data_IF_370417515924
#
_entry.id   IF_370417515924
#
_cell.length_a   1.000
_cell.length_b   1.000
_cell.length_c   1.000
_cell.angle_alpha   90.00
_cell.angle_beta   90.00
_cell.angle_gamma   90.00
#
_symmetry.space_group_name_H-M   'P 1'
#
loop_
_entity.id
_entity.type
_entity.pdbx_description
1 polymer ?
#
# COMPACT_ATOMS: atom_id res chain seq x y z
N UNK A 1 -16.06 -6.17 -59.92
CA UNK A 1 -16.16 -7.48 -59.84
C UNK A 1 -16.97 -7.83 -58.98
N UNK A 2 -18.04 -8.43 -58.89
CA UNK A 2 -18.42 -9.67 -59.40
C UNK A 2 -18.37 -10.65 -58.76
N UNK A 3 -18.44 -12.03 -58.48
CA UNK A 3 -20.39 -12.15 -57.98
C UNK A 3 -20.02 -13.66 -57.18
N UNK A 4 -21.39 -13.76 -56.30
CA UNK A 4 -21.36 -15.21 -55.17
C UNK A 4 -22.03 -15.65 -56.52
N UNK A 5 -22.69 -17.09 -55.89
CA UNK A 5 -23.04 -17.75 -55.14
C UNK A 5 -22.47 -19.37 -54.61
N UNK A 6 -23.25 -20.29 -53.75
CA UNK A 6 -24.06 -21.44 -54.39
C UNK A 6 -22.95 -22.90 -53.80
N UNK A 7 -23.20 -23.25 -53.40
CA UNK A 7 -24.02 -25.02 -53.36
C UNK A 7 -25.20 -24.93 -52.52
N UNK A 8 -26.12 -25.66 -53.16
CA UNK A 8 -27.45 -25.96 -52.10
C UNK A 8 -27.84 -27.57 -51.75
N UNK A 9 -28.17 -28.44 -50.85
CA UNK A 9 -29.10 -29.33 -50.90
C UNK A 9 -29.33 -29.34 -49.04
N UNK A 10 -30.63 -29.56 -49.32
CA UNK A 10 -31.39 -30.37 -48.80
C UNK A 10 -31.41 -31.81 -48.25
N UNK A 11 -32.45 -32.04 -47.45
CA UNK A 11 -33.90 -31.91 -47.09
C UNK A 11 -34.11 -32.68 -45.76
N UNK A 12 -35.12 -32.13 -45.21
CA UNK A 12 -35.87 -32.29 -44.24
C UNK A 12 -35.98 -33.70 -43.02
N UNK A 13 -36.39 -33.34 -41.86
CA UNK A 13 -37.93 -33.13 -41.41
C UNK A 13 -38.25 -33.70 -40.38
N UNK A 14 -38.95 -33.00 -40.06
CA UNK A 14 -40.79 -33.42 -38.57
C UNK A 14 -39.68 -33.23 -36.92
N UNK A 15 -40.51 -32.46 -36.66
CA UNK A 15 -40.78 -32.48 -34.84
C UNK A 15 -41.42 -33.47 -34.18
N UNK A 16 -42.32 -33.70 -33.34
CA UNK A 16 -42.63 -32.27 -32.48
C UNK A 16 -42.65 -32.21 -31.13
N UNK A 17 -42.74 -30.86 -30.30
CA UNK A 17 -42.64 -30.76 -28.91
C UNK A 17 -43.59 -31.45 -27.98
N UNK A 18 -42.75 -31.38 -26.55
CA UNK A 18 -44.06 -31.89 -25.25
C UNK A 18 -44.00 -30.71 -24.49
N UNK A 19 -44.46 -29.85 -24.04
CA UNK A 19 -44.44 -28.68 -22.90
C UNK A 19 -44.93 -29.45 -21.39
N UNK A 20 -44.12 -29.24 -20.27
CA UNK A 20 -44.14 -29.65 -19.12
C UNK A 20 -45.04 -28.20 -18.55
N UNK A 21 -45.65 -28.34 -17.78
CA UNK A 21 -46.48 -27.24 -17.32
C UNK A 21 -45.88 -26.65 -15.60
N UNK A 22 -46.03 -25.59 -15.27
CA UNK A 22 -45.73 -25.07 -13.94
C UNK A 22 -47.27 -24.96 -13.42
N UNK A 23 -48.07 -25.60 -12.55
CA UNK A 23 -48.66 -25.62 -11.30
C UNK A 23 -48.64 -24.90 -9.75
N UNK A 24 -49.79 -24.52 -9.37
CA UNK A 24 -49.54 -23.31 -8.32
C UNK A 24 -51.12 -23.00 -7.20
N UNK A 25 -50.43 -23.10 -6.44
CA UNK A 25 -51.77 -22.78 -4.90
C UNK A 25 -52.83 -24.46 -4.64
N UNK A 26 -53.40 -24.28 -3.85
CA UNK A 26 -53.70 -23.74 -3.04
C UNK A 26 -53.32 -23.64 -1.04
N UNK A 27 -54.05 -22.78 -0.53
CA UNK A 27 -53.94 -22.76 0.71
C UNK A 27 -55.08 -23.19 1.77
N UNK A 28 -54.72 -23.75 2.94
CA UNK A 28 -55.65 -24.14 4.63
C UNK A 28 -54.64 -24.72 5.35
N UNK A 29 -54.61 -24.26 6.96
CA UNK A 29 -55.56 -23.54 7.00
C UNK A 29 -56.44 -24.13 8.85
N UNK A 30 -55.95 -23.39 9.96
CA UNK A 30 -56.47 -23.21 11.08
C UNK A 30 -56.45 -24.37 12.18
N UNK A 31 -56.23 -23.86 13.31
CA UNK A 31 -56.63 -24.63 14.77
C UNK A 31 -56.21 -25.76 15.83
N UNK A 32 -55.87 -25.39 16.61
CA UNK A 32 -56.11 -24.66 18.00
C UNK A 32 -55.96 -25.45 19.28
N UNK A 33 -54.93 -25.33 20.28
CA UNK A 33 -55.27 -25.62 22.05
C UNK A 33 -53.98 -25.20 22.24
N UNK A 34 -53.59 -24.80 23.46
CA UNK A 34 -54.28 -24.62 24.92
C UNK A 34 -54.68 -25.75 25.56
N UNK A 35 -53.71 -25.82 26.95
CA UNK A 35 -53.23 -24.92 27.92
C UNK A 35 -52.06 -26.06 29.28
N UNK A 36 -51.10 -25.76 29.70
CA UNK A 36 -51.37 -24.61 30.87
C UNK A 36 -49.96 -23.98 31.11
N UNK A 37 -49.61 -23.11 32.19
CA UNK A 37 -50.39 -22.82 33.28
C UNK A 37 -50.05 -23.21 34.24
N UNK A 38 -48.81 -23.03 35.14
CA UNK A 38 -48.65 -23.10 36.96
C UNK A 38 -47.33 -22.31 36.72
N UNK A 39 -47.12 -21.37 37.95
CA UNK A 39 -47.50 -20.62 39.15
C UNK A 39 -46.30 -20.27 40.08
N UNK A 40 -45.87 -19.47 40.73
CA UNK A 40 -44.42 -19.19 41.19
C UNK A 40 -44.38 -19.58 42.67
N UNK A 41 -44.28 -18.57 44.01
CA UNK A 41 -43.86 -17.01 42.99
C UNK A 41 -42.76 -16.75 44.10
N UNK A 42 -42.75 -15.34 44.39
CA UNK A 42 -42.06 -14.38 45.69
C UNK A 42 -40.22 -13.89 45.90
N UNK A 43 -40.00 -12.92 46.05
CA UNK A 43 -40.53 -12.06 46.47
C UNK A 43 -39.29 -10.67 46.31
N UNK A 44 -39.54 -9.12 46.04
CA UNK A 44 -39.11 -8.17 46.82
C UNK A 44 -38.19 -7.78 47.05
N UNK A 45 -37.19 -6.20 47.31
CA UNK A 45 -38.14 -4.96 47.02
C UNK A 45 -37.19 -3.89 46.06
N UNK A 46 -37.58 -3.04 45.78
CA UNK A 46 -38.41 -2.06 45.97
C UNK A 46 -37.67 -0.87 46.67
N UNK A 47 -37.64 0.85 46.85
CA UNK A 47 -38.32 1.44 45.12
C UNK A 47 -37.36 2.47 45.20
N UNK A 48 -37.12 3.85 44.99
CA UNK A 48 -38.22 4.78 44.19
C UNK A 48 -38.07 5.80 43.36
N UNK A 49 -37.80 6.28 42.34
CA UNK A 49 -39.00 8.08 42.23
C UNK A 49 -39.46 8.43 42.98
N UNK A 50 -40.14 9.70 42.59
CA UNK A 50 -40.48 10.34 41.10
C UNK A 50 -39.64 11.70 40.45
N UNK A 51 -39.33 11.60 39.26
CA UNK A 51 -40.37 12.27 38.20
C UNK A 51 -41.13 14.21 38.22
N UNK A 52 -40.78 14.60 37.55
CA UNK A 52 -42.06 15.60 36.66
C UNK A 52 -42.02 15.66 34.95
N UNK A 53 -42.72 15.92 34.21
CA UNK A 53 -42.62 16.33 32.86
C UNK A 53 -44.14 16.88 32.52
N UNK A 54 -43.37 18.15 31.51
CA UNK A 54 -44.36 18.29 30.30
C UNK A 54 -43.77 19.16 28.79
N UNK A 55 -43.54 18.41 28.23
CA UNK A 55 -44.76 18.75 27.36
C UNK A 55 -44.34 20.19 26.33
N UNK A 56 -44.39 20.12 25.06
CA UNK A 56 -45.00 21.39 24.12
C UNK A 56 -44.95 20.35 22.41
N UNK A 57 -45.86 21.06 21.35
CA UNK A 57 -46.47 20.41 20.43
C UNK A 57 -45.93 20.16 19.11
N UNK A 58 -45.89 19.77 17.94
CA UNK A 58 -45.62 20.13 16.84
C UNK A 58 -46.61 20.99 15.87
N UNK A 59 -46.18 21.97 14.89
CA UNK A 59 -46.56 22.72 14.04
C UNK A 59 -46.65 22.55 12.82
N UNK A 60 -47.13 22.58 11.83
CA UNK A 60 -46.95 22.08 10.10
C UNK A 60 -48.26 22.99 9.18
N UNK A 61 -48.26 23.47 7.95
CA UNK A 61 -46.95 24.02 7.52
C UNK A 61 -47.20 25.55 6.86
N UNK A 62 -46.71 26.36 5.88
CA UNK A 62 -47.01 27.49 5.30
C UNK A 62 -45.90 27.20 4.10
N UNK A 63 -47.07 27.59 2.85
CA UNK A 63 -46.30 27.26 1.49
C UNK A 63 -46.19 28.73 0.68
N UNK A 64 -45.09 29.17 -0.31
CA UNK A 64 -45.52 30.05 -1.46
C UNK A 64 -44.56 29.67 -2.73
N UNK A 65 -45.08 29.55 -4.00
CA UNK A 65 -45.19 29.13 -5.29
C UNK A 65 -43.35 30.17 -5.86
N UNK A 66 -42.70 29.53 -6.17
CA UNK A 66 -42.00 29.82 -7.12
C UNK A 66 -41.63 28.92 -8.38
N UNK A 67 -41.99 29.48 -9.79
CA UNK A 67 -41.57 28.27 -10.83
C UNK A 67 -40.84 28.88 -11.83
N UNK A 68 -39.98 28.19 -12.66
CA UNK A 68 -39.54 28.01 -13.77
C UNK A 68 -38.38 27.72 -13.67
N UNK A 69 -37.20 26.58 -14.56
CA UNK A 69 -38.14 26.05 -15.77
C UNK A 69 -37.06 24.76 -16.04
N UNK A 70 -37.51 23.52 -16.90
CA UNK A 70 -37.14 22.09 -17.49
C UNK A 70 -35.70 22.89 -18.07
N UNK A 71 -34.69 21.75 -18.29
CA UNK A 71 -33.90 21.43 -19.36
C UNK A 71 -33.21 19.97 -19.29
N UNK A 72 -33.84 19.15 -19.51
CA UNK A 72 -33.11 17.95 -19.37
C UNK A 72 -32.88 17.68 -21.29
N UNK A 73 -31.07 17.08 -20.96
CA UNK A 73 -30.55 16.86 -22.29
C UNK A 73 -29.98 15.36 -22.00
N UNK A 74 -30.40 14.58 -22.60
CA UNK A 74 -29.69 13.28 -22.53
C UNK A 74 -28.88 13.74 -23.95
N UNK A 75 -27.61 13.28 -23.69
CA UNK A 75 -26.67 13.12 -25.16
C UNK A 75 -25.93 11.81 -24.52
N UNK A 76 -26.08 10.47 -25.28
CA UNK A 76 -25.44 9.63 -25.76
C UNK A 76 -24.26 9.43 -25.18
N UNK A 77 -23.59 8.06 -25.10
CA UNK A 77 -22.19 7.06 -24.93
C UNK A 77 -21.67 7.58 -26.47
N UNK A 78 -20.89 8.13 -26.89
CA UNK A 78 -19.89 7.56 -27.93
C UNK A 78 -18.85 6.99 -27.54
N UNK A 79 -18.25 5.84 -28.43
CA UNK A 79 -17.23 5.00 -27.58
C UNK A 79 -16.58 5.07 -28.53
N UNK A 80 -14.86 5.72 -27.96
CA UNK A 80 -13.81 5.98 -28.63
C UNK A 80 -12.82 5.44 -28.20
N UNK A 81 -12.07 4.09 -28.64
CA UNK A 81 -10.52 4.22 -28.58
C UNK A 81 -9.72 4.95 -28.98
N UNK A 82 -8.98 5.71 -28.31
CA UNK A 82 -7.69 6.62 -29.00
C UNK A 82 -6.61 5.51 -29.22
N UNK A 83 -5.99 5.85 -30.50
CA UNK A 83 -4.70 4.89 -30.64
C UNK A 83 -3.38 5.97 -30.14
N UNK A 84 -2.63 4.99 -29.92
CA UNK A 84 -0.77 5.78 -29.63
C UNK A 84 -0.27 6.39 -31.08
N UNK A 85 -0.42 7.70 -31.34
CA UNK A 85 0.19 8.13 -32.31
C UNK A 85 2.16 8.02 -32.77
N UNK A 86 2.41 7.11 -32.77
CA UNK A 86 3.85 6.85 -33.07
C UNK A 86 4.19 8.21 -34.44
N UNK A 87 4.82 8.88 -33.90
CA UNK A 87 5.28 10.28 -35.28
C UNK A 87 6.15 10.23 -35.05
N UNK A 88 7.62 9.03 -35.65
CA UNK A 88 8.83 9.12 -36.20
C UNK A 88 8.84 10.15 -37.04
N UNK A 89 9.83 11.27 -37.66
CA UNK A 89 10.57 11.73 -38.32
C UNK A 89 12.14 11.99 -38.61
N UNK A 90 12.29 11.10 -39.46
CA UNK A 90 13.78 11.47 -39.80
C UNK A 90 14.22 12.29 -40.75
N UNK A 91 15.53 12.68 -40.39
CA UNK A 91 16.16 13.78 -41.32
C UNK A 91 17.81 13.73 -41.34
N UNK A 92 18.21 13.22 -43.08
CA UNK A 92 19.77 12.76 -43.07
C UNK A 92 20.76 13.65 -42.57
N UNK A 93 21.97 13.22 -42.19
CA UNK A 93 23.07 13.44 -42.56
C UNK A 93 24.24 12.57 -42.91
N UNK A 94 25.04 12.16 -43.40
CA UNK A 94 25.84 11.25 -44.07
C UNK A 94 27.16 11.47 -43.67
N UNK A 95 27.95 9.87 -44.83
CA UNK A 95 29.55 9.89 -44.23
C UNK A 95 29.75 9.08 -43.19
N UNK A 96 30.58 8.52 -43.49
CA UNK A 96 31.56 7.11 -44.04
C UNK A 96 31.24 5.81 -43.46
N UNK A 97 31.52 5.12 -44.75
CA UNK A 97 31.76 3.93 -44.29
C UNK A 97 33.63 3.14 -43.86
N UNK A 98 33.34 1.92 -43.17
CA UNK A 98 34.05 1.20 -42.92
C UNK A 98 33.44 -0.44 -43.08
N UNK A 99 33.58 -1.57 -43.04
CA UNK A 99 33.05 -3.13 -42.76
C UNK A 99 34.12 -3.48 -42.13
N UNK A 100 34.31 -4.49 -41.05
CA UNK A 100 34.77 -5.63 -40.66
C UNK A 100 33.85 -6.71 -40.13
N UNK A 101 34.40 -8.07 -40.16
CA UNK A 101 33.22 -8.95 -40.31
C UNK A 101 33.93 -9.33 -38.70
N UNK A 102 32.69 -10.04 -37.59
CA UNK A 102 32.25 -11.47 -37.02
C UNK A 102 33.94 -12.46 -36.23
N UNK A 103 33.79 -12.46 -35.17
CA UNK A 103 33.77 -14.06 -34.63
C UNK A 103 33.03 -13.71 -33.33
N UNK A 104 32.45 -14.80 -33.07
CA UNK A 104 32.07 -15.73 -31.83
C UNK A 104 33.14 -16.40 -30.85
N UNK A 105 32.93 -16.15 -29.94
CA UNK A 105 33.85 -16.72 -28.72
C UNK A 105 33.18 -16.92 -27.78
N UNK A 106 33.16 -17.97 -27.19
CA UNK A 106 32.59 -18.57 -25.48
C UNK A 106 34.06 -18.94 -24.85
N UNK A 107 33.45 -19.40 -23.68
CA UNK A 107 34.38 -19.88 -22.34
C UNK A 107 35.07 -19.43 -21.91
N UNK A 108 35.98 -19.60 -20.55
CA UNK A 108 35.84 -20.75 -19.89
C UNK A 108 36.31 -20.06 -17.74
N UNK A 109 35.55 -20.65 -17.33
CA UNK A 109 36.29 -21.06 -15.40
C UNK A 109 37.62 -20.81 -15.63
N UNK A 110 38.48 -20.28 -14.76
CA UNK A 110 39.20 -21.31 -13.74
C UNK A 110 39.37 -20.44 -12.38
N UNK A 111 39.42 -21.92 -11.44
CA UNK A 111 39.31 -21.84 -10.13
C UNK A 111 41.18 -22.15 -9.67
N UNK A 112 41.02 -21.15 -8.55
CA UNK A 112 42.47 -21.23 -7.77
C UNK A 112 41.95 -21.37 -6.02
N UNK A 113 42.71 -21.83 -5.60
CA UNK A 113 42.37 -21.59 -3.76
C UNK A 113 43.67 -21.67 -3.23
N UNK A 114 43.61 -21.53 -1.76
CA UNK A 114 44.96 -21.54 -1.14
C UNK A 114 46.42 -20.54 -0.82
N UNK A 115 47.31 -20.61 -0.03
CA UNK A 115 47.28 -20.96 0.83
C UNK A 115 47.77 -20.07 2.05
N UNK A 116 47.43 -20.22 3.01
CA UNK A 116 47.73 -19.25 4.62
C UNK A 116 49.16 -19.61 4.99
N UNK A 117 49.98 -18.61 5.69
CA UNK A 117 51.13 -19.36 6.26
C UNK A 117 51.91 -18.10 7.37
N UNK A 118 52.58 -18.26 8.49
CA UNK A 118 52.49 -18.11 9.50
C UNK A 118 53.81 -17.53 10.06
N UNK A 119 54.33 -16.42 10.80
CA UNK A 119 54.97 -16.13 12.13
C UNK A 119 56.37 -16.78 11.86
N UNK A 120 57.38 -15.69 11.70
CA UNK A 120 58.94 -16.33 12.25
C UNK A 120 59.06 -14.84 13.46
N UNK A 121 59.49 -15.75 14.70
CA UNK A 121 60.10 -14.83 15.34
C UNK A 121 61.54 -14.66 15.47
N UNK A 122 61.88 -13.13 15.44
CA UNK A 122 63.72 -13.17 16.20
C UNK A 122 63.46 -12.04 17.35
N UNK A 123 64.55 -12.75 17.92
CA UNK A 123 64.35 -11.89 19.07
C UNK A 123 66.02 -10.81 19.32
N UNK A 124 66.35 -9.84 20.02
CA UNK A 124 67.13 -8.99 20.15
C UNK A 124 67.41 -8.17 21.27
N UNK A 125 67.66 -7.99 22.21
CA UNK A 125 68.86 -7.55 23.26
C UNK A 125 67.76 -5.21 23.59
N UNK A 126 67.33 -5.32 24.80
CA UNK A 126 67.10 -3.76 25.36
C UNK A 126 68.09 -3.01 25.35
N UNK A 127 67.88 -1.84 24.76
CA UNK A 127 68.74 -0.50 25.16
C UNK A 127 68.05 0.37 26.03
N UNK A 128 68.53 0.87 26.93
CA UNK A 128 67.70 1.80 27.67
C UNK A 128 67.91 3.51 26.93
N UNK A 129 66.94 4.41 26.73
CA UNK A 129 67.15 5.48 26.29
C UNK A 129 66.05 6.16 27.08
N UNK A 130 66.00 7.89 27.38
CA UNK A 130 65.08 7.93 28.07
C UNK A 130 63.87 9.40 27.20
N UNK A 131 62.50 8.53 26.96
CA UNK A 131 61.91 9.63 26.29
C UNK A 131 60.67 10.61 27.38
N UNK A 132 60.95 11.38 26.92
CA UNK A 132 60.13 12.85 27.43
C UNK A 132 58.70 12.61 27.77
N UNK A 133 58.04 12.31 29.02
CA UNK A 133 56.64 12.06 28.95
C UNK A 133 55.90 13.60 28.50
N UNK A 134 55.49 13.45 27.06
CA UNK A 134 54.55 13.91 26.07
C UNK A 134 53.44 13.76 26.80
N UNK A 135 52.92 14.60 27.66
CA UNK A 135 50.99 14.18 28.18
C UNK A 135 50.11 14.34 26.70
N UNK A 136 50.00 14.10 25.83
CA UNK A 136 49.05 13.83 24.82
C UNK A 136 47.53 13.68 25.57
N UNK A 137 47.40 14.97 26.25
CA UNK A 137 45.63 15.08 25.94
C UNK A 137 44.79 14.54 24.79
N UNK A 138 43.95 13.27 25.63
CA UNK A 138 43.42 13.43 24.67
C UNK A 138 41.76 14.09 24.50
N UNK A 139 41.86 14.97 23.77
CA UNK A 139 40.73 15.77 23.56
C UNK A 139 39.51 15.24 23.24
N UNK A 140 38.72 14.55 24.59
CA UNK A 140 37.91 14.07 23.79
C UNK A 140 36.69 15.23 23.14
N UNK A 141 36.71 14.35 21.60
CA UNK A 141 35.83 14.77 20.53
C UNK A 141 34.41 14.81 21.26
N UNK A 142 33.93 16.01 21.67
CA UNK A 142 32.45 15.84 21.81
C UNK A 142 31.45 15.52 21.05
N UNK A 143 31.22 14.21 21.15
CA UNK A 143 29.73 13.79 20.30
C UNK A 143 28.77 14.72 19.70
N UNK A 144 28.78 15.44 19.11
CA UNK A 144 27.77 16.36 18.62
C UNK A 144 26.27 16.18 19.23
N UNK A 145 26.12 16.68 20.34
CA UNK A 145 24.84 16.27 21.09
C UNK A 145 23.82 16.59 19.85
N UNK A 146 23.11 16.09 19.33
CA UNK A 146 21.51 16.26 18.08
C UNK A 146 21.13 16.82 18.58
N UNK A 147 20.77 18.34 18.50
CA UNK A 147 20.22 19.35 18.78
C UNK A 147 18.70 19.60 17.97
N UNK A 148 18.30 17.87 17.31
CA UNK A 148 17.08 17.55 16.95
C UNK A 148 15.90 18.01 17.62
N UNK A 149 14.86 19.04 17.53
CA UNK A 149 13.45 18.79 18.24
C UNK A 149 12.79 17.53 18.25
N UNK A 150 13.00 16.66 17.94
CA UNK A 150 12.32 15.15 17.60
C UNK A 150 12.60 14.20 18.89
N UNK A 151 11.45 14.16 19.61
CA UNK A 151 11.64 12.73 21.01
C UNK A 151 10.95 11.75 20.47
N UNK A 152 11.34 10.52 20.85
CA UNK A 152 10.78 9.42 20.48
C UNK A 152 9.68 9.27 21.76
N UNK A 153 8.48 8.92 21.26
CA UNK A 153 7.30 8.81 21.95
C UNK A 153 7.11 7.03 22.24
N UNK A 154 7.18 6.65 20.87
CA UNK A 154 6.63 5.11 20.75
C UNK A 154 7.70 4.05 20.07
N UNK A 155 6.91 2.75 20.68
CA UNK A 155 8.29 1.62 19.72
C UNK A 155 7.66 0.49 19.86
N UNK A 156 7.32 0.63 18.75
CA UNK A 156 6.44 -1.38 18.05
C UNK A 156 7.54 -2.07 17.24
N UNK A 157 7.78 -2.99 18.36
CA UNK A 157 9.34 -4.24 17.74
C UNK A 157 8.67 -5.29 18.63
N UNK A 158 9.67 -6.19 18.33
CA UNK A 158 9.90 -7.50 19.09
C UNK A 158 8.89 -8.39 19.24
N UNK A 159 8.48 -9.45 20.08
CA UNK A 159 7.58 -10.59 20.74
C UNK A 159 6.34 -9.63 21.27
N UNK A 160 6.34 -8.02 21.44
CA UNK A 160 5.18 -7.13 21.41
C UNK A 160 4.51 -6.67 20.32
N UNK A 161 5.01 -6.80 18.96
CA UNK A 161 4.79 -5.64 17.89
C UNK A 161 3.25 -5.43 17.70
N UNK A 162 2.73 -7.37 17.91
CA UNK A 162 1.19 -7.01 17.46
C UNK A 162 0.35 -6.56 18.59
N UNK A 163 0.73 -6.69 19.66
CA UNK A 163 -0.03 -6.05 21.04
C UNK A 163 -0.49 -4.71 20.66
N UNK A 164 0.24 -4.04 19.56
CA UNK A 164 0.10 -2.57 19.39
C UNK A 164 -0.96 -2.20 17.96
N UNK A 165 -1.76 -3.71 17.74
CA UNK A 165 -2.97 -3.50 16.56
C UNK A 165 -3.84 -4.49 16.81
N UNK A 166 -4.84 -4.01 16.42
CA UNK A 166 -6.44 -4.94 16.04
C UNK A 166 -6.50 -5.24 14.66
N UNK A 167 -6.60 -6.64 14.97
CA UNK A 167 -7.19 -7.15 13.23
C UNK A 167 -7.90 -6.78 12.47
N UNK A 168 -8.51 -6.39 11.33
CA UNK A 168 -9.37 -6.54 10.42
C UNK A 168 -10.04 -7.44 9.56
N UNK A 169 -10.99 -7.90 10.07
CA UNK A 169 -11.23 -9.40 9.35
C UNK A 169 -12.97 -9.00 9.10
N UNK A 170 -12.80 -7.99 8.62
CA UNK A 170 -13.43 -7.86 7.66
C UNK A 170 -13.71 -7.78 6.04
N UNK A 171 -14.72 -7.89 5.31
CA UNK A 171 -14.44 -7.37 3.77
C UNK A 171 -14.22 -6.18 3.14
N UNK A 172 -12.56 -6.58 2.12
CA UNK A 172 -11.71 -6.14 2.11
C UNK A 172 -12.57 -4.02 1.27
N UNK A 173 -12.48 -2.78 1.58
CA UNK A 173 -12.77 -1.80 0.72
C UNK A 173 -12.71 -1.91 -0.43
N UNK A 174 -11.83 -2.44 -0.94
CA UNK A 174 -10.83 -2.10 -2.01
C UNK A 174 -11.31 -3.49 -2.62
N UNK A 175 -12.44 -4.01 -2.83
CA UNK A 175 -12.82 -5.37 -3.48
C UNK A 175 -12.00 -6.35 -3.61
N UNK A 176 -11.04 -6.51 -3.00
CA UNK A 176 -9.72 -7.91 -3.40
C UNK A 176 -10.30 -9.01 -3.43
N UNK A 177 -9.64 -9.59 -4.03
CA UNK A 177 -9.70 -11.31 -3.95
C UNK A 177 -9.29 -12.04 -2.69
N UNK A 178 -9.27 -11.58 -1.53
CA UNK A 178 -8.99 -11.53 -0.13
C UNK A 178 -9.61 -11.79 1.00
N UNK A 179 -9.48 -12.59 1.78
CA UNK A 179 -9.96 -13.45 3.38
C UNK A 179 -9.23 -12.35 4.29
N UNK A 180 -9.66 -11.70 5.20
CA UNK A 180 -9.13 -11.26 6.03
C UNK A 180 -8.95 -11.79 7.20
N UNK A 181 -7.77 -11.99 8.32
CA UNK A 181 -8.20 -13.14 9.10
C UNK A 181 -8.23 -12.40 10.54
N UNK A 182 -9.09 -12.69 11.29
CA UNK A 182 -8.52 -12.56 12.73
C UNK A 182 -7.70 -12.61 13.52
N UNK A 183 -6.94 -12.14 14.82
CA UNK A 183 -5.80 -12.84 15.22
C UNK A 183 -5.77 -14.47 15.56
N UNK A 184 -6.43 -15.42 16.19
CA UNK A 184 -6.99 -16.24 16.56
C UNK A 184 -6.55 -16.88 15.06
N UNK A 185 -7.12 -16.57 14.10
CA UNK A 185 -7.31 -17.40 12.81
C UNK A 185 -5.41 -17.21 12.07
N UNK A 186 -5.39 -16.02 12.17
CA UNK A 186 -3.49 -15.60 11.97
C UNK A 186 -3.02 -16.14 12.28
N UNK A 187 -2.73 -16.45 13.70
CA UNK A 187 -1.64 -16.80 14.66
C UNK A 187 -1.76 -17.95 14.59
N UNK A 188 -3.06 -19.05 14.56
CA UNK A 188 -3.24 -20.60 14.06
C UNK A 188 -2.95 -21.03 12.70
N UNK A 189 -2.78 -19.80 11.58
CA UNK A 189 -2.82 -20.21 10.37
C UNK A 189 -1.28 -19.95 10.20
N UNK A 190 -0.24 -19.19 11.29
CA UNK A 190 0.79 -19.32 11.02
C UNK A 190 1.42 -18.07 9.95
N UNK A 191 -0.11 -16.88 9.31
CA UNK A 191 0.19 -15.97 8.37
C UNK A 191 0.56 -14.39 9.80
N UNK A 192 0.24 -14.80 10.45
CA UNK A 192 1.67 -13.85 11.62
C UNK A 192 2.29 -14.84 12.47
N UNK A 193 3.75 -14.27 12.65
CA UNK A 193 4.98 -14.76 13.35
C UNK A 193 5.68 -13.79 13.82
N UNK A 194 6.29 -14.05 15.13
CA UNK A 194 7.56 -13.11 15.44
C UNK A 194 8.98 -14.27 15.00
N UNK A 195 9.99 -13.99 14.28
CA UNK A 195 10.64 -14.59 13.82
C UNK A 195 11.90 -14.53 15.00
N UNK A 196 12.83 -15.45 14.45
CA UNK A 196 13.81 -15.74 15.39
C UNK A 196 15.07 -14.39 15.19
N UNK A 197 14.96 -13.52 14.60
CA UNK A 197 15.39 -11.90 14.51
C UNK A 197 14.53 -11.14 15.48
N UNK A 198 13.71 -11.51 16.18
CA UNK A 198 12.74 -10.53 16.79
C UNK A 198 11.44 -9.51 15.80
N UNK A 199 11.65 -10.31 14.56
CA UNK A 199 10.55 -8.92 13.51
C UNK A 199 9.40 -9.61 13.19
N UNK A 200 8.18 -8.62 13.03
CA UNK A 200 7.07 -9.14 12.74
C UNK A 200 6.96 -9.63 11.68
N UNK A 201 6.23 -10.82 11.33
CA UNK A 201 6.08 -11.32 9.50
C UNK A 201 4.55 -11.21 9.97
N UNK A 202 4.00 -10.60 8.82
CA UNK A 202 2.56 -10.78 8.21
C UNK A 202 2.72 -11.60 6.55
N UNK A 203 2.03 -12.51 6.60
CA UNK A 203 1.97 -13.21 4.76
C UNK A 203 0.53 -13.52 4.58
N UNK A 204 0.51 -13.61 3.25
CA UNK A 204 -0.24 -13.89 2.24
C UNK A 204 -0.64 -15.83 2.66
N UNK A 205 -1.53 -16.00 2.35
CA UNK A 205 -1.51 -17.72 2.59
C UNK A 205 -0.94 -18.53 1.03
N UNK A 206 -0.11 -19.36 0.93
CA UNK A 206 0.51 -20.43 -0.23
C UNK A 206 -0.82 -21.13 -0.70
N UNK A 207 -1.55 -21.88 -0.23
CA UNK A 207 -2.49 -22.72 -0.28
C UNK A 207 -2.64 -22.89 -1.91
N UNK A 208 -2.34 -23.72 -2.66
CA UNK A 208 -1.97 -23.72 -4.26
C UNK A 208 -3.24 -23.46 -4.85
N UNK A 209 -4.88 -24.00 -4.13
CA UNK A 209 -5.44 -23.50 -4.70
C UNK A 209 -7.02 -23.33 -3.57
N UNK A 210 -7.69 -22.13 -3.69
CA UNK A 210 -8.82 -21.69 -3.34
C UNK A 210 -10.14 -21.50 -3.64
N UNK A 211 -10.87 -21.40 -2.97
CA UNK A 211 -12.19 -21.44 -3.65
C UNK A 211 -12.51 -20.40 -3.91
N UNK A 212 -12.25 -19.15 -3.52
CA UNK A 212 -13.08 -17.80 -3.07
C UNK A 212 -12.79 -16.90 -2.94
N UNK A 213 -11.42 -16.94 -2.31
CA UNK A 213 -10.32 -15.35 -2.14
C UNK A 213 -9.40 -16.48 -1.31
N UNK A 214 -8.35 -15.65 -1.48
CA UNK A 214 -6.85 -16.37 -0.38
C UNK A 214 -6.80 -15.83 1.09
N UNK A 215 -6.27 -16.00 1.41
CA UNK A 215 -6.21 -15.60 2.77
C UNK A 215 -5.04 -14.45 2.83
N UNK A 216 -5.41 -13.47 3.94
CA UNK A 216 -4.13 -12.48 4.28
C UNK A 216 -4.84 -11.83 5.50
N UNK A 217 -3.34 -10.75 5.54
CA UNK A 217 -3.58 -9.85 7.27
C UNK A 217 -4.09 -8.43 6.60
N UNK A 218 -4.69 -7.91 7.77
CA UNK A 218 -4.54 -6.32 7.82
C UNK A 218 -4.68 -5.66 9.32
N UNK A 219 -4.03 -5.18 9.85
CA UNK A 219 -3.94 -4.74 11.02
C UNK A 219 -3.89 -3.51 11.14
N UNK A 220 -4.80 -2.41 12.44
CA UNK A 220 -4.75 -1.88 12.62
C UNK A 220 -4.08 -1.21 13.52
N UNK A 221 -3.21 0.06 13.81
CA UNK A 221 -2.39 0.59 14.93
C UNK A 221 -3.25 0.95 16.04
N UNK A 222 -2.64 0.75 17.34
CA UNK A 222 -3.95 1.21 18.74
C UNK A 222 -3.50 2.16 19.08
N UNK A 223 -2.68 3.11 18.09
CA UNK A 223 -2.07 4.65 18.38
C UNK A 223 -2.68 5.94 17.68
N UNK A 224 -3.53 6.26 17.99
CA UNK A 224 -3.92 7.49 17.02
C UNK A 224 -2.80 8.85 17.53
N UNK A 225 -2.93 9.55 16.13
CA UNK A 225 -2.10 10.74 15.94
C UNK A 225 -2.39 11.82 15.03
N UNK A 226 -2.00 12.59 15.51
CA UNK A 226 -1.93 14.24 14.73
C UNK A 226 -0.91 14.78 14.16
N UNK A 227 0.03 14.48 13.28
CA UNK A 227 1.37 14.78 13.04
C UNK A 227 2.25 14.39 13.95
N UNK A 228 3.72 14.34 13.73
CA UNK A 228 4.67 13.69 14.29
C UNK A 228 5.94 13.24 13.19
N UNK A 229 6.42 12.55 13.47
CA UNK A 229 7.05 12.13 12.87
C UNK A 229 7.33 10.15 12.54
N UNK A 230 6.79 9.14 11.74
CA UNK A 230 6.56 7.83 11.72
C UNK A 230 7.76 6.84 10.88
N UNK A 231 8.81 6.28 11.93
CA UNK A 231 9.44 5.34 10.43
C UNK A 231 8.93 3.88 10.79
N UNK A 232 9.05 3.74 9.82
CA UNK A 232 8.96 1.62 9.54
C UNK A 232 10.47 1.32 9.33
N UNK A 233 11.13 0.49 10.04
CA UNK A 233 11.97 -0.47 9.66
C UNK A 233 11.67 -1.39 9.07
N UNK A 234 11.71 -2.53 7.72
CA UNK A 234 11.60 -3.33 6.80
C UNK A 234 12.47 -4.07 6.45
N UNK A 235 12.79 -5.22 6.72
CA UNK A 235 13.88 -6.12 5.62
C UNK A 235 13.13 -6.91 4.34
N UNK A 236 11.79 -7.11 4.40
CA UNK A 236 11.02 -7.53 3.37
C UNK A 236 9.74 -7.01 2.88
N UNK A 237 9.10 -6.94 2.28
CA UNK A 237 7.73 -6.25 2.02
C UNK A 237 7.19 -7.70 0.60
N UNK A 238 5.62 -7.78 0.99
CA UNK A 238 5.11 -8.54 -0.24
C UNK A 238 5.18 -8.22 -1.41
N UNK A 239 5.74 -8.74 -2.40
CA UNK A 239 5.94 -8.68 -4.09
C UNK A 239 5.48 -9.64 -5.25
N UNK A 240 5.05 -9.44 -5.93
CA UNK A 240 4.30 -10.44 -7.09
C UNK A 240 3.23 -10.36 -7.91
N UNK A 241 2.95 -10.37 -8.88
CA UNK A 241 1.52 -10.18 -9.71
C UNK A 241 0.42 -10.37 -8.52
N UNK A 242 -0.65 -9.85 -8.54
CA UNK A 242 -1.80 -9.80 -7.97
C UNK A 242 -1.64 -9.32 -6.38
N UNK A 243 -0.77 -9.12 -5.89
CA UNK A 243 -0.38 -8.70 -4.60
C UNK A 243 -0.91 -7.07 -4.63
N UNK A 244 -1.08 -6.66 -3.69
CA UNK A 244 -1.38 -5.01 -3.64
C UNK A 244 -1.24 -4.82 -1.69
N UNK A 245 0.14 -4.63 -1.29
CA UNK A 245 0.64 -4.63 -0.12
C UNK A 245 0.15 -2.44 0.10
N UNK A 246 0.18 -2.39 1.37
CA UNK A 246 0.40 -1.34 1.80
C UNK A 246 0.82 -0.89 3.29
N UNK A 247 1.60 0.38 3.66
CA UNK A 247 1.69 0.52 4.41
C UNK A 247 1.86 2.09 4.54
N UNK A 248 0.14 2.50 5.45
CA UNK A 248 0.01 3.52 5.06
C UNK A 248 -0.99 4.07 6.52
N UNK A 249 -1.44 5.25 6.47
CA UNK A 249 -2.00 5.75 7.28
C UNK A 249 -3.56 6.36 6.93
N UNK A 250 -4.58 6.12 7.98
CA UNK A 250 -6.39 6.85 7.57
C UNK A 250 -6.52 7.24 9.15
N UNK A 251 -7.33 8.51 8.11
CA UNK A 251 -7.61 9.28 9.62
C UNK A 251 -9.82 8.68 9.50
N UNK A 252 -10.03 9.48 10.48
CA UNK A 252 -11.85 9.52 10.43
C UNK A 252 -12.29 9.61 9.12
N UNK A 253 -13.91 9.03 9.08
CA UNK A 253 -14.71 10.09 8.06
C UNK A 253 -13.87 9.87 6.67
N UNK A 254 -13.07 9.12 5.88
CA UNK A 254 -12.70 8.83 4.53
C UNK A 254 -13.28 9.30 3.51
N UNK A 255 -13.12 10.69 2.76
CA UNK A 255 -11.54 10.89 2.77
C UNK A 255 -11.08 12.17 3.63
N UNK A 256 -12.12 12.77 4.69
CA UNK A 256 -12.43 13.76 4.99
C UNK A 256 -11.52 14.14 6.26
N UNK A 257 -10.97 12.89 6.63
CA UNK A 257 -10.17 12.97 8.00
C UNK A 257 -8.44 12.64 6.95
N UNK A 258 -8.25 12.33 6.08
CA UNK A 258 -7.27 12.27 4.97
C UNK A 258 -6.41 10.75 5.74
N UNK A 259 -6.13 10.56 4.19
CA UNK A 259 -5.19 9.13 3.85
C UNK A 259 -4.21 9.64 3.09
N UNK A 260 -3.12 8.98 3.47
CA UNK A 260 -1.85 9.17 3.38
C UNK A 260 -0.80 7.89 3.15
N UNK A 261 -0.69 7.32 2.02
CA UNK A 261 0.45 5.82 1.27
C UNK A 261 1.65 6.42 1.41
N UNK A 262 2.23 5.84 2.20
CA UNK A 262 3.99 5.64 2.49
C UNK A 262 4.78 4.65 1.49
N UNK A 263 4.24 4.11 1.50
CA UNK A 263 4.89 2.59 0.95
C UNK A 263 4.03 1.75 0.58
N UNK A 264 3.57 2.46 -0.99
CA UNK A 264 2.05 1.40 -2.01
C UNK A 264 3.03 1.18 -3.22
N UNK A 265 2.15 0.36 -3.77
CA UNK A 265 1.69 -0.04 -5.24
C UNK A 265 1.33 -1.74 -5.50
N UNK A 266 1.50 -2.01 -6.40
CA UNK A 266 0.76 -3.20 -6.70
C UNK A 266 1.02 -4.12 -7.85
N UNK A 267 1.36 -5.58 -7.96
CA UNK A 267 1.39 -6.65 -8.66
C UNK A 267 2.99 -6.34 -8.81
N UNK A 268 3.57 -6.85 -9.82
CA UNK A 268 5.22 -7.04 -10.10
C UNK A 268 5.91 -5.43 -10.23
N UNK A 269 5.36 -4.49 -10.03
CA UNK A 269 5.88 -3.15 -9.88
C UNK A 269 7.49 -2.78 -8.94
N UNK A 270 8.62 -1.72 -8.96
CA UNK A 270 9.54 -1.66 -8.17
C UNK A 270 9.82 -0.51 -8.17
N UNK A 271 9.00 0.66 -8.70
CA UNK A 271 9.01 1.59 -7.96
C UNK A 271 7.68 2.41 -7.08
N UNK A 272 7.99 2.67 -5.64
CA UNK A 272 7.08 3.05 -4.70
C UNK A 272 5.68 4.12 -5.54
N UNK A 273 5.14 4.18 -5.30
CA UNK A 273 3.80 4.89 -4.87
C UNK A 273 3.65 5.48 -3.70
N UNK A 274 4.06 7.22 -3.32
CA UNK A 274 3.53 7.92 -2.03
C UNK A 274 2.19 8.55 -2.70
N UNK A 275 0.93 8.83 -1.75
CA UNK A 275 -0.02 8.92 -2.01
C UNK A 275 -1.06 10.14 -1.26
N UNK A 276 -1.53 10.85 -1.33
CA UNK A 276 -1.93 11.76 -0.63
C UNK A 276 -3.75 11.41 -0.99
N UNK A 277 -4.85 11.40 -0.29
CA UNK A 277 -6.53 11.00 -0.43
C UNK A 277 -6.95 12.14 0.40
N UNK A 278 -7.32 13.14 0.03
CA UNK A 278 -8.16 13.89 1.26
C UNK A 278 -9.95 14.61 0.27
N UNK A 279 -10.73 15.37 0.93
CA UNK A 279 -11.56 15.91 0.68
C UNK A 279 -11.20 17.33 0.09
N UNK A 280 -12.25 17.75 -1.01
CA UNK A 280 -11.75 19.05 -1.83
C UNK A 280 -11.04 20.01 -1.62
N UNK A 281 -10.10 20.57 -1.88
CA UNK A 281 -9.41 21.31 -1.76
C UNK A 281 -7.50 21.40 -1.43
N UNK A 282 -7.35 20.44 -0.97
CA UNK A 282 -5.49 19.86 -0.87
C UNK A 282 -5.57 19.90 -2.15
N UNK A 283 -4.39 20.76 -2.98
CA UNK A 283 -4.06 20.41 -4.60
C UNK A 283 -2.34 20.99 -4.31
N UNK A 284 -1.17 20.78 -5.10
CA UNK A 284 0.17 20.23 -5.04
C UNK A 284 0.35 21.74 -6.20
N UNK A 285 1.69 22.71 -5.60
CA UNK A 285 2.50 23.60 -6.44
C UNK A 285 2.56 22.78 -8.08
N UNK A 286 2.48 23.39 -8.88
CA UNK A 286 2.64 23.02 -10.67
C UNK A 286 4.38 22.55 -10.77
N UNK A 287 5.25 23.49 -9.79
CA UNK A 287 6.87 23.34 -9.99
C UNK A 287 6.83 21.80 -9.09
N UNK A 288 5.95 21.22 -8.13
CA UNK A 288 6.30 20.21 -7.12
C UNK A 288 7.46 19.35 -7.68
N UNK A 289 7.83 18.69 -8.79
CA UNK A 289 8.71 17.97 -9.08
C UNK A 289 9.91 18.30 -9.33
N UNK A 290 9.95 19.59 -9.41
CA UNK A 290 11.47 20.40 -8.98
C UNK A 290 11.81 20.70 -7.33
N UNK A 291 11.11 19.96 -7.01
CA UNK A 291 11.65 19.96 -5.15
C UNK A 291 11.77 18.57 -4.71
N UNK A 292 12.09 17.39 -5.04
CA UNK A 292 11.17 16.24 -4.11
C UNK A 292 12.34 15.29 -5.62
N UNK A 293 12.24 14.25 -5.11
CA UNK A 293 12.89 13.16 -6.09
C UNK A 293 11.96 12.34 -6.76
N UNK A 294 10.76 11.90 -6.61
CA UNK A 294 9.88 11.34 -7.40
C UNK A 294 8.61 12.56 -8.17
N UNK A 295 8.32 11.25 -9.21
CA UNK A 295 7.81 12.76 -10.14
C UNK A 295 6.03 12.51 -9.66
N UNK A 296 5.26 13.37 -9.82
CA UNK A 296 4.05 13.56 -9.46
C UNK A 296 3.48 12.24 -10.46
N UNK A 297 1.89 11.71 -10.63
CA UNK A 297 1.60 10.40 -11.12
C UNK A 297 0.84 10.55 -12.15
N UNK A 298 1.07 11.61 -13.38
CA UNK A 298 0.52 12.17 -13.94
C UNK A 298 -0.36 11.17 -15.01
N UNK A 299 -2.06 10.78 -14.51
CA UNK A 299 -3.24 10.19 -14.95
C UNK A 299 -3.97 10.96 -15.91
N UNK A 300 -4.54 10.33 -16.13
CA UNK A 300 -6.40 10.58 -16.56
C UNK A 300 -6.55 12.05 -15.67
N UNK A 301 -6.57 12.04 -14.71
CA UNK A 301 -7.43 13.19 -13.73
C UNK A 301 -6.12 14.18 -13.51
N UNK A 302 -6.55 14.98 -12.82
CA UNK A 302 -5.67 16.33 -12.21
C UNK A 302 -4.11 15.52 -10.87
N UNK A 303 -3.52 15.36 -11.37
CA UNK A 303 -2.38 14.71 -9.97
C UNK A 303 -1.90 15.88 -9.37
N UNK A 304 -2.21 16.87 -9.74
CA UNK A 304 -1.75 17.88 -8.69
C UNK A 304 -3.32 18.21 -7.81
N UNK A 305 -4.67 17.62 -7.61
CA UNK A 305 -5.58 17.52 -6.78
C UNK A 305 -5.57 16.26 -6.16
N UNK A 306 -5.39 16.51 -4.80
CA UNK A 306 -5.61 15.13 -3.51
C UNK A 306 -7.16 14.79 -3.35
N UNK A 307 -7.94 15.31 -3.67
CA UNK A 307 -9.65 15.00 -3.45
C UNK A 307 -9.92 13.53 -4.13
N UNK A 308 -10.03 13.23 -3.18
CA UNK A 308 -10.29 11.67 -3.82
C UNK A 308 -11.97 11.48 -4.66
N UNK A 309 -12.87 12.36 -4.14
CA UNK A 309 -14.31 12.10 -5.02
C UNK A 309 -13.53 13.29 -6.37
N UNK A 310 -12.95 14.06 -6.52
CA UNK A 310 -13.02 14.92 -7.52
C UNK A 310 -11.73 14.25 -8.91
N UNK A 311 -11.23 13.54 -8.30
CA UNK A 311 -9.73 12.55 -8.86
C UNK A 311 -10.45 11.32 -9.17
N UNK A 312 -11.57 11.12 -9.22
CA UNK A 312 -11.95 9.27 -9.24
C UNK A 312 -11.10 8.57 -8.33
N UNK A 313 -10.64 8.90 -7.09
CA UNK A 313 -10.00 7.88 -6.54
C UNK A 313 -8.09 7.71 -6.93
N UNK A 314 -7.82 8.68 -7.88
CA UNK A 314 -6.58 8.84 -8.13
C UNK A 314 -5.54 9.61 -6.53
N UNK A 315 -6.55 10.80 -6.02
CA UNK A 315 -5.81 11.43 -5.63
C UNK A 315 -4.19 12.43 -5.81
N UNK A 316 -4.08 12.50 -5.09
CA UNK A 316 -2.27 13.13 -5.26
C UNK A 316 -1.04 12.20 -5.13
N UNK A 317 -0.51 11.24 -5.98
CA UNK A 317 0.66 10.49 -6.14
C UNK A 317 1.99 11.15 -6.58
N UNK A 318 3.15 10.29 -5.48
CA UNK A 318 4.56 11.19 -6.23
C UNK A 318 4.62 9.24 -6.49
N UNK A 319 5.53 9.05 -7.87
CA UNK A 319 6.12 7.50 -7.81
C UNK A 319 8.03 8.04 -7.70
N UNK A 320 8.46 6.91 -7.11
CA UNK A 320 9.92 6.71 -6.82
C UNK A 320 10.22 6.32 -8.40
N UNK A 321 10.37 6.98 -8.69
CA UNK A 321 11.65 7.07 -10.47
C UNK A 321 12.76 6.94 -10.27
N UNK A 322 13.47 6.91 -9.02
CA UNK A 322 15.26 7.14 -8.85
C UNK A 322 15.85 5.90 -7.67
N UNK A 323 14.99 5.72 -6.91
CA UNK A 323 15.32 4.56 -6.21
C UNK A 323 14.86 3.01 -6.82
N UNK A 324 16.06 2.30 -7.50
CA UNK A 324 15.85 1.24 -8.41
C UNK A 324 15.44 -0.22 -7.18
N UNK A 325 15.42 0.33 -5.83
CA UNK A 325 14.74 -0.74 -4.54
C UNK A 325 14.21 0.13 -3.94
N UNK A 326 13.15 1.05 -4.71
CA UNK A 326 12.12 1.24 -3.35
C UNK A 326 11.20 0.82 -3.01
N UNK A 327 10.80 -0.51 -3.86
CA UNK A 327 10.03 -0.88 -3.87
C UNK A 327 9.98 -2.65 -4.28
N UNK A 328 8.80 -3.91 -3.49
CA UNK A 328 9.06 -5.21 -4.05
C UNK A 328 10.36 -5.47 -4.04
N UNK A 329 10.29 -6.81 -5.15
CA UNK A 329 11.66 -7.48 -5.20
C UNK A 329 12.99 -6.37 -4.99
N UNK A 330 12.65 -5.58 -5.44
CA UNK A 330 14.05 -4.63 -5.14
C UNK A 330 14.64 -4.22 -3.88
N UNK A 331 13.53 -3.98 -3.76
CA UNK A 331 13.50 -3.53 -2.27
C UNK A 331 14.05 -4.79 -1.07
N UNK A 332 13.18 -5.66 -1.55
CA UNK A 332 13.48 -7.32 -0.53
C UNK A 332 15.05 -7.78 -0.91
N UNK A 333 16.05 -7.72 -2.51
CA UNK A 333 17.08 -8.09 -2.79
C UNK A 333 18.51 -6.87 -2.05
N UNK A 334 17.79 -6.04 -1.32
CA UNK A 334 18.90 -4.82 -0.64
C UNK A 334 18.56 -5.33 0.79
N UNK A 335 17.95 -6.15 1.30
CA UNK A 335 17.29 -6.26 2.89
C UNK A 335 16.82 -5.28 3.20
N UNK A 336 16.01 -4.45 2.14
CA UNK A 336 14.91 -3.45 2.78
C UNK A 336 15.56 -2.65 3.08
N UNK A 337 15.33 -1.58 3.95
CA UNK A 337 15.65 -0.21 4.88
C UNK A 337 14.73 0.24 5.82
N UNK A 338 14.97 1.26 6.08
CA UNK A 338 13.73 2.25 6.50
C UNK A 338 13.08 3.40 5.50
N UNK A 339 11.48 3.38 5.87
CA UNK A 339 10.69 4.76 5.69
C UNK A 339 10.47 5.59 6.24
N UNK A 340 10.00 6.77 6.02
CA UNK A 340 10.15 7.65 7.19
C UNK A 340 9.30 8.96 6.86
N UNK A 341 8.23 9.15 7.66
CA UNK A 341 7.10 10.12 7.11
C UNK A 341 7.24 11.11 8.26
N UNK A 342 7.24 12.49 8.15
CA UNK A 342 6.63 13.93 8.32
C UNK A 342 5.84 14.44 8.55
N UNK A 343 5.14 14.82 9.00
CA UNK A 343 3.84 15.36 8.98
C UNK A 343 3.57 16.29 10.20
N UNK A 344 4.57 17.74 9.77
CA UNK A 344 4.13 18.77 10.45
C UNK A 344 3.78 20.39 9.57
N UNK A 345 4.14 21.30 10.48
CA UNK A 345 3.85 22.36 9.98
C UNK A 345 3.93 23.09 8.15
N UNK A 346 5.20 22.69 7.95
CA UNK A 346 5.25 22.69 6.31
C UNK A 346 4.63 21.46 5.64
N UNK A 347 4.45 20.64 5.81
CA UNK A 347 3.61 19.56 4.93
C UNK A 347 3.79 18.37 5.81
N UNK A 348 3.54 17.35 4.58
CA UNK A 348 3.46 16.11 4.44
C UNK A 348 4.97 15.78 3.81
N UNK A 349 5.57 15.02 4.29
CA UNK A 349 7.18 14.52 3.29
C UNK A 349 7.76 13.22 4.13
N UNK A 350 8.05 12.27 2.50
CA UNK A 350 8.19 10.71 3.00
C UNK A 350 9.62 10.95 2.37
N UNK A 351 10.82 10.03 3.04
CA UNK A 351 11.98 9.58 2.41
C UNK A 351 12.00 8.24 2.66
N UNK A 352 13.24 7.49 1.59
CA UNK A 352 12.98 6.22 1.54
C UNK A 352 14.73 6.09 2.24
N UNK A 353 15.08 5.27 2.55
CA UNK A 353 16.55 4.75 3.06
C UNK A 353 16.55 3.58 2.73
N UNK A 354 17.75 2.73 1.97
CA UNK A 354 18.07 1.62 1.79
C UNK A 354 18.78 1.01 2.85
N UNK A 355 18.68 -0.47 3.19
CA UNK A 355 19.49 -0.72 3.95
C UNK A 355 21.26 -0.71 4.82
N UNK A 356 22.12 -0.44 3.50
CA UNK A 356 22.92 0.06 3.39
C UNK A 356 23.38 1.74 3.64
N UNK A 357 22.45 2.73 3.93
CA UNK A 357 22.63 4.21 3.92
C UNK A 357 21.02 4.53 5.23
N UNK A 358 20.83 3.92 5.52
CA UNK A 358 19.84 4.47 7.21
C UNK A 358 20.59 5.62 7.59
N UNK A 359 20.33 6.32 7.64
CA UNK A 359 21.20 7.68 8.59
C UNK A 359 21.26 7.12 10.62
N UNK A 360 22.40 7.95 10.80
CA UNK A 360 22.76 7.48 12.18
C UNK A 360 22.10 8.07 13.07
N UNK A 361 21.06 9.12 12.69
CA UNK A 361 20.44 9.76 14.06
C UNK A 361 19.02 8.67 14.16
N UNK A 362 18.42 8.15 12.56
CA UNK A 362 17.71 7.77 12.99
C UNK A 362 17.77 6.07 14.06
N UNK A 363 19.50 5.16 13.74
CA UNK A 363 19.69 4.52 14.54
C UNK A 363 20.12 4.42 15.30
N UNK A 364 19.88 5.60 16.06
CA UNK A 364 20.45 6.14 17.63
C UNK A 364 19.28 7.03 18.28
N UNK A 365 18.12 6.76 17.21
CA UNK A 365 16.93 7.30 17.92
C UNK A 365 16.88 8.82 18.41
N UNK A 366 17.45 9.72 17.72
CA UNK A 366 17.38 11.28 17.96
C UNK A 366 17.26 11.95 16.47
N UNK A 367 16.65 11.00 15.30
CA UNK A 367 16.46 11.88 13.87
C UNK A 367 16.06 13.26 13.79
N UNK A 368 17.21 13.36 13.15
CA UNK A 368 17.05 15.46 12.48
C UNK A 368 16.72 15.26 10.72
N UNK A 369 15.44 15.42 11.09
CA UNK A 369 15.40 15.18 9.43
C UNK A 369 15.62 16.52 8.05
N UNK A 370 16.34 17.58 9.05
CA UNK A 370 16.87 18.47 8.23
C UNK A 370 18.21 18.09 7.21
N UNK A 371 18.86 16.79 8.17
CA UNK A 371 19.63 16.52 7.55
C UNK A 371 19.69 15.47 6.44
N UNK A 372 18.69 14.94 6.35
CA UNK A 372 18.26 13.75 5.22
C UNK A 372 18.25 13.97 3.72
N UNK A 373 18.28 15.67 3.40
CA UNK A 373 18.10 15.86 2.28
C UNK A 373 17.05 15.98 1.45
N UNK A 374 16.34 15.77 -0.01
CA UNK A 374 15.68 15.61 -0.74
C UNK A 374 15.01 14.66 -0.77
N UNK A 375 13.37 14.93 -0.15
CA UNK A 375 12.39 13.82 -0.14
C UNK A 375 12.20 12.85 -1.22
N UNK A 376 11.91 11.54 -1.00
CA UNK A 376 11.19 11.26 -2.37
C UNK A 376 10.11 12.02 -2.57
N UNK A 377 8.95 12.25 -1.62
CA UNK A 377 7.77 12.98 -2.05
C UNK A 377 7.85 13.94 -0.81
N UNK A 378 7.00 15.36 -1.66
CA UNK A 378 6.99 16.27 -0.51
C UNK A 378 5.54 17.03 -0.89
N UNK A 379 4.79 16.89 0.13
CA UNK A 379 3.38 17.26 0.10
C UNK A 379 3.31 19.02 0.50
N UNK A 380 3.74 20.36 0.21
CA UNK A 380 3.70 21.40 1.04
C UNK A 380 2.26 22.11 1.80
N UNK A 381 2.39 22.47 2.79
CA UNK A 381 1.53 22.90 3.56
C UNK A 381 0.78 24.36 2.54
N UNK A 382 1.40 24.90 1.50
CA UNK A 382 1.17 26.17 1.03
C UNK A 382 -0.22 26.11 0.49
N UNK A 383 -0.78 24.76 -0.47
CA UNK A 383 -2.07 24.88 -0.44
C UNK A 383 -2.78 23.50 -0.28
N UNK A 384 -2.10 22.85 0.48
CA UNK A 384 -2.52 21.69 1.00
C UNK A 384 -1.60 21.90 3.21
N UNK A 385 -2.69 22.52 3.59
CA UNK A 385 -2.27 22.65 4.74
C UNK A 385 -2.54 21.40 5.71
N UNK A 386 -1.50 20.54 6.31
CA UNK A 386 -2.22 19.04 6.49
C UNK A 386 -2.91 18.92 8.08
N UNK A 387 -2.87 19.77 8.97
CA UNK A 387 -3.80 19.99 9.94
C UNK A 387 -5.27 20.36 9.36
N UNK A 388 -5.34 20.49 8.21
CA UNK A 388 -6.59 20.89 7.79
C UNK A 388 -7.63 19.64 7.02
N UNK A 389 -6.43 18.76 6.53
CA UNK A 389 -7.02 17.85 5.76
C UNK A 389 -7.00 16.55 6.62
N UNK A 390 -5.50 16.51 7.58
CA UNK A 390 -5.63 15.42 8.06
C UNK A 390 -5.73 15.27 9.51
N UNK A 391 -6.26 14.30 10.43
CA UNK A 391 -6.45 14.91 11.55
C UNK A 391 -6.57 12.82 11.99
N UNK A 392 -6.19 12.64 13.15
CA UNK A 392 -6.65 11.15 14.24
C UNK A 392 -6.17 10.14 13.34
N UNK A 393 -5.17 9.75 12.73
CA UNK A 393 -4.35 9.06 12.07
C UNK A 393 -3.89 7.83 12.66
N UNK A 394 -4.02 6.45 12.32
CA UNK A 394 -3.73 5.33 12.70
C UNK A 394 -3.11 4.50 11.79
N UNK A 395 -1.45 3.88 11.90
CA UNK A 395 -1.20 3.07 11.29
C UNK A 395 -1.75 1.49 10.50
N UNK A 396 -1.92 1.32 9.14
CA UNK A 396 -1.93 0.26 8.79
C UNK A 396 -0.96 -0.70 8.15
N UNK A 397 -1.11 -1.79 8.09
CA UNK A 397 -0.52 -2.73 7.67
C UNK A 397 -1.15 -3.83 6.84
N UNK A 398 -1.19 -3.97 5.63
CA UNK A 398 -2.05 -4.81 4.99
C UNK A 398 -1.56 -5.58 3.75
N UNK A 399 -2.08 -6.78 2.66
CA UNK A 399 -2.22 -7.10 1.97
C UNK A 399 -3.18 -7.65 1.06
N UNK A 400 -4.31 -6.54 0.28
CA UNK A 400 -5.03 -7.49 -0.37
C UNK A 400 -4.78 -7.83 -2.05
N UNK A 401 -5.67 -8.07 -2.15
CA UNK A 401 -5.10 -9.01 -3.46
C UNK A 401 -5.92 -9.06 -4.48
N UNK A 402 -5.36 -8.41 -5.66
CA UNK A 402 -6.56 -7.66 -7.21
C UNK A 402 -7.27 -6.47 -6.26
N UNK A 403 -8.61 -6.82 -6.42
CA UNK A 403 -9.29 -5.45 -6.02
C UNK A 403 -9.47 -4.76 -7.35
N UNK A 404 -9.76 -3.53 -6.55
CA UNK A 404 -9.76 -1.74 -7.55
C UNK A 404 -8.48 -1.90 -8.33
N UNK A 405 -7.13 -1.73 -8.09
CA UNK A 405 -6.16 -0.86 -8.38
C UNK A 405 -5.38 -2.84 -9.02
N UNK A 406 -4.98 -3.73 -8.07
CA UNK A 406 -4.23 -4.18 -8.62
C UNK A 406 -4.65 -5.62 -9.66
N UNK A 407 -6.30 -6.00 -9.68
CA UNK A 407 -7.17 -6.47 -10.68
C UNK A 407 -7.66 -5.93 -11.60
N UNK A 408 -7.53 -4.15 -11.90
CA UNK A 408 -7.85 -3.78 -13.27
C UNK A 408 -7.12 -4.05 -14.76
N UNK A 409 -7.96 -4.33 -15.24
CA UNK A 409 -7.70 -4.42 -16.74
C UNK A 409 -6.77 -3.56 -17.26
N UNK A 410 -6.75 -2.59 -16.89
CA UNK A 410 -5.59 -1.58 -17.43
C UNK A 410 -4.04 -1.55 -16.62
N UNK A 411 -4.06 -2.43 -15.49
CA UNK A 411 -2.87 -2.65 -14.98
C UNK A 411 -2.33 -4.39 -14.91
N UNK A 412 -3.27 -5.26 -14.68
CA UNK A 412 -2.92 -6.52 -15.14
C UNK A 412 -2.54 -7.14 -16.08
N UNK A 413 -3.13 -6.77 -17.46
CA UNK A 413 -2.94 -7.31 -18.73
C UNK A 413 -2.09 -5.98 -19.01
N UNK A 414 -1.43 -4.94 -18.60
CA UNK A 414 -0.32 -3.90 -19.49
C UNK A 414 0.92 -4.26 -18.62
N UNK A 415 1.82 -3.24 -19.09
CA UNK A 415 3.30 -2.89 -18.92
C UNK A 415 3.88 -1.77 -19.28
N UNK A 416 5.07 -1.56 -18.95
CA UNK A 416 5.76 -0.17 -18.52
C UNK A 416 5.21 1.14 -17.80
N UNK A 417 4.36 0.46 -16.68
CA UNK A 417 4.57 1.42 -15.37
C UNK A 417 5.17 1.00 -14.33
N UNK A 418 5.71 2.13 -13.47
CA UNK A 418 5.96 1.78 -12.00
C UNK A 418 7.04 0.59 -12.14
N UNK A 419 7.59 0.35 -13.22
CA UNK A 419 9.16 -0.13 -13.26
C UNK A 419 8.81 -2.05 -14.03
N UNK A 420 7.24 -1.85 -14.03
CA UNK A 420 7.10 -3.50 -14.52
C UNK A 420 7.15 -3.58 -16.10
N UNK A 421 8.04 -4.01 -16.69
CA UNK A 421 8.05 -4.37 -17.99
C UNK A 421 7.77 -5.29 -18.64
N UNK A 422 6.87 -6.15 -17.70
CA UNK A 422 5.92 -6.88 -18.98
C UNK A 422 4.51 -7.54 -17.73
N UNK A 423 3.75 -7.63 -18.86
CA UNK A 423 2.28 -7.67 -18.14
C UNK A 423 1.99 -8.77 -17.16
N UNK A 424 1.26 -8.72 -15.54
CA UNK A 424 1.12 -10.05 -15.03
C UNK A 424 0.28 -10.91 -15.96
N UNK A 425 -0.56 -10.75 -16.55
CA UNK A 425 -1.14 -11.59 -17.49
C UNK A 425 0.28 -12.77 -18.67
N UNK A 426 1.19 -11.29 -18.94
CA UNK A 426 1.89 -12.24 -19.81
C UNK A 426 2.89 -12.78 -18.74
N UNK A 427 3.54 -12.46 -17.61
CA UNK A 427 4.03 -13.10 -16.94
C UNK A 427 3.42 -14.27 -15.84
N UNK A 428 2.42 -14.34 -15.96
CA UNK A 428 1.57 -15.42 -15.06
C UNK A 428 0.77 -16.26 -16.15
N UNK A 429 0.61 -16.13 -17.29
CA UNK A 429 0.12 -16.91 -18.08
C UNK A 429 -1.88 -17.08 -17.85
N UNK A 430 -2.24 -15.75 -16.70
CA UNK A 430 -3.62 -15.75 -16.51
C UNK A 430 -4.14 -14.84 -17.16
N UNK A 431 -5.56 -15.22 -17.55
CA UNK A 431 -6.02 -13.98 -18.04
C UNK A 431 -6.65 -12.34 -17.36
N UNK A 432 -6.96 -13.04 -16.15
CA UNK A 432 -7.19 -12.31 -15.02
C UNK A 432 -6.40 -12.42 -13.42
N UNK A 433 -6.72 -11.04 -13.35
CA UNK A 433 -5.77 -11.48 -11.60
C UNK A 433 -6.43 -12.82 -11.07
N UNK A 434 -8.08 -12.37 -10.46
CA UNK A 434 -8.88 -13.29 -9.59
C UNK A 434 -8.35 -14.75 -9.98
N UNK A 435 -8.61 -15.27 -11.51
CA UNK A 435 -8.18 -16.86 -11.83
C UNK A 435 -7.18 -17.17 -11.15
N UNK A 436 -5.72 -16.16 -11.45
CA UNK A 436 -4.17 -16.58 -10.94
C UNK A 436 -4.59 -15.97 -9.30
N UNK A 437 -4.94 -15.40 -8.75
CA UNK A 437 -5.10 -15.94 -7.06
C UNK A 437 -5.66 -16.95 -6.90
N UNK A 438 -6.45 -17.14 -6.98
CA UNK A 438 -7.43 -18.33 -6.88
C UNK A 438 -6.57 -19.86 -7.08
N UNK A 439 -5.50 -19.50 -8.01
CA UNK A 439 -4.91 -21.06 -8.40
C UNK A 439 -3.63 -21.36 -8.53
N UNK A 440 -2.85 -20.18 -7.80
CA UNK A 440 -1.47 -20.31 -7.66
C UNK A 440 -0.64 -20.09 -6.29
N UNK A 441 -1.42 -20.67 -5.81
CA UNK A 441 -0.53 -20.57 -4.18
C UNK A 441 0.70 -20.40 -3.96
N UNK A 442 1.06 -21.19 -4.27
CA UNK A 442 2.66 -20.78 -4.35
C UNK A 442 3.49 -19.83 -4.69
N UNK A 443 3.13 -19.10 -5.62
CA UNK A 443 3.73 -17.89 -6.08
C UNK A 443 3.88 -17.24 -5.26
N UNK A 444 2.52 -17.02 -4.29
CA UNK A 444 2.73 -15.81 -2.68
C UNK A 444 3.86 -15.98 -1.57
N UNK A 445 4.55 -16.92 -2.23
CA UNK A 445 5.99 -17.43 -1.38
C UNK A 445 6.77 -15.99 -0.63
N UNK A 446 6.67 -14.78 -2.07
CA UNK A 446 7.36 -13.53 -1.24
C UNK A 446 6.22 -12.33 -1.23
N UNK A 447 4.92 -13.04 -0.49
CA UNK A 447 4.01 -11.97 -0.48
C UNK A 447 3.85 -12.31 0.90
N UNK A 448 4.66 -11.41 1.80
CA UNK A 448 5.05 -10.99 3.31
C UNK A 448 5.53 -10.15 3.58
N UNK A 449 5.46 -9.44 4.53
CA UNK A 449 6.07 -8.23 5.59
C UNK A 449 6.85 -8.87 6.27
N UNK A 450 7.63 -8.47 7.05
CA UNK A 450 9.29 -8.53 7.74
C UNK A 450 9.91 -7.42 8.38
N UNK A 451 9.29 -6.91 9.61
CA UNK A 451 8.67 -5.37 9.99
C UNK A 451 9.86 -5.70 11.29
N UNK A 452 11.04 -4.85 11.52
CA UNK A 452 12.10 -4.89 12.28
C UNK A 452 11.24 -4.03 13.74
N UNK A 453 10.96 -2.89 13.08
CA UNK A 453 10.04 -1.97 14.11
C UNK A 453 9.09 -0.71 13.11
N UNK A 454 8.29 -0.27 14.16
CA UNK A 454 7.79 1.11 14.06
C UNK A 454 7.77 1.81 14.94
N UNK A 455 8.40 3.04 14.56
CA UNK A 455 8.32 4.05 15.57
C UNK A 455 8.05 5.48 15.44
N UNK A 456 7.82 6.49 16.17
CA UNK A 456 6.56 7.32 16.69
C UNK A 456 7.62 8.42 17.49
N UNK A 457 7.73 9.48 16.85
CA UNK A 457 8.79 10.71 17.44
C UNK A 457 7.66 11.96 17.00
N UNK A 458 7.91 12.91 18.12
CA UNK A 458 7.15 13.88 17.94
C UNK A 458 8.19 15.43 18.32
N UNK A 459 7.87 16.68 18.19
CA UNK A 459 8.77 17.34 18.39
C UNK A 459 7.67 18.87 18.39
N UNK A 460 7.95 19.37 19.81
CA UNK A 460 7.14 21.05 20.19
C UNK A 460 7.78 21.72 19.04
N UNK A 461 8.29 21.91 18.23
CA UNK A 461 8.52 23.27 17.20
C UNK A 461 7.72 22.88 16.18
N UNK A 462 7.86 21.38 15.46
CA UNK A 462 7.81 20.98 14.19
C UNK A 462 6.18 20.57 14.20
N UNK A 463 5.57 20.19 14.70
CA UNK A 463 4.37 19.77 14.95
C UNK A 463 3.26 20.67 15.72
#
# INVERSE_FOLDING_TARGET
>A
MHISPLLVSLLSLSGPALAGKIRRVPHGGHKHHVAQRHDGPAAAAAANVPRTREDFAAIHPVARSGKKGKRLVRKKRDNTACQVSTNSTASLTSLSSSSSSSSTSSSSSSSSSSSSTSSVVTTAAASSSSSTTTTSSTTSSATPSSTSGWYLTDTWSGSTFFDNFNFWSYADPTHGTVDYLDSSDAWSSGLVSINSAGHAIMAVDTTQTVSTARKSIRIHGNKIFTGGLVLMDAVHMPTGCGTWPAWWQNGPNWPYGGEIDILEGVNAFTENQVSLHTGSGCTMPSNQNDLQLGTLTTGSFNSYDCASYDTSNQGCGVRDQTNDNSYGASFNNVGGGVYAMLWGKVGIKVWWFPRSSIPADITNDVPDPSTWGTPVADFPSTSCSPYTFFYDHFNIFDTTLCGDWAGADGVWNYAGYAGQDQSCAAMTGYSTCSDYVLNSGSSFANAYWEVSYVKYFNSTTEV
#
